data_IF_060943224658
#
_entry.id   IF_060943224658
#
_cell.length_a   1.000
_cell.length_b   1.000
_cell.length_c   1.000
_cell.angle_alpha   90.00
_cell.angle_beta   90.00
_cell.angle_gamma   90.00
#
_symmetry.space_group_name_H-M   'P 1'
#
loop_
_entity.id
_entity.type
_entity.pdbx_description
1 polymer ?
#
# COMPACT_ATOMS: atom_id res chain seq x y z
N UNK A 1 33.37 -33.24 2.41
CA UNK A 1 31.76 -32.86 1.82
C UNK A 1 31.63 -31.56 2.63
N UNK A 2 31.31 -31.00 1.37
CA UNK A 2 30.79 -29.39 1.53
C UNK A 2 29.72 -29.13 1.45
N UNK A 3 29.18 -28.38 1.86
CA UNK A 3 27.84 -27.70 2.49
C UNK A 3 27.59 -26.62 1.16
N UNK A 4 26.32 -27.12 0.53
CA UNK A 4 25.53 -26.37 -0.42
C UNK A 4 24.89 -25.20 -0.10
N UNK A 5 26.03 -23.98 0.30
CA UNK A 5 25.18 -22.75 0.40
C UNK A 5 24.90 -21.81 -0.26
N UNK A 6 23.38 -21.10 -0.54
CA UNK A 6 23.53 -20.12 -1.00
C UNK A 6 22.85 -19.90 -2.91
N UNK A 7 21.16 -19.86 -2.40
CA UNK A 7 21.19 -19.60 -3.72
C UNK A 7 21.68 -17.73 -4.05
N UNK A 8 21.50 -17.35 -5.55
CA UNK A 8 21.76 -15.97 -5.38
C UNK A 8 20.71 -14.56 -4.88
N UNK A 9 21.60 -13.96 -3.94
CA UNK A 9 21.28 -12.51 -3.22
C UNK A 9 21.32 -11.52 -4.69
N UNK A 10 19.97 -11.50 -4.87
CA UNK A 10 19.82 -10.18 -5.97
C UNK A 10 19.09 -8.88 -5.87
N UNK A 11 19.23 -9.29 -4.02
CA UNK A 11 18.20 -7.75 -3.88
C UNK A 11 19.06 -6.60 -3.18
N UNK A 12 20.49 -6.49 -3.17
CA UNK A 12 21.59 -5.15 -3.16
C UNK A 12 21.57 -4.52 -4.14
N UNK A 13 22.12 -5.23 -5.21
CA UNK A 13 22.58 -4.34 -6.60
C UNK A 13 21.16 -3.71 -7.11
N UNK A 14 20.17 -4.18 -6.92
CA UNK A 14 18.75 -3.54 -8.13
C UNK A 14 18.45 -2.38 -7.23
N UNK A 15 18.33 -2.54 -5.78
CA UNK A 15 18.10 -1.26 -5.04
C UNK A 15 19.21 -0.23 -4.63
N UNK A 16 20.32 -0.34 -5.22
CA UNK A 16 21.52 0.74 -5.37
C UNK A 16 21.38 1.30 -6.73
N UNK A 17 21.08 0.62 -8.02
CA UNK A 17 20.66 1.00 -9.38
C UNK A 17 19.10 2.02 -9.03
N UNK A 18 18.56 1.60 -8.55
CA UNK A 18 16.61 1.58 -8.51
C UNK A 18 16.51 3.57 -7.39
N UNK A 19 17.60 3.45 -6.09
CA UNK A 19 17.57 4.73 -5.31
C UNK A 19 18.31 6.02 -5.70
N UNK A 20 19.18 6.17 -7.14
CA UNK A 20 19.97 7.43 -7.75
C UNK A 20 18.95 8.46 -8.91
N UNK A 21 18.85 9.54 -8.27
CA UNK A 21 18.83 10.67 -8.90
C UNK A 21 19.80 10.65 -10.77
N UNK A 22 20.63 9.68 -11.20
CA UNK A 22 21.59 9.85 -12.41
C UNK A 22 21.63 8.68 -12.91
N UNK A 23 20.62 8.11 -13.21
CA UNK A 23 20.57 7.05 -14.12
C UNK A 23 20.31 7.32 -15.16
N UNK A 24 19.24 8.66 -15.54
CA UNK A 24 18.76 9.30 -16.87
C UNK A 24 20.20 9.70 -17.43
N UNK A 25 21.15 10.10 -16.99
CA UNK A 25 22.57 10.65 -17.45
C UNK A 25 23.31 9.30 -18.04
N UNK A 26 22.92 7.95 -17.49
CA UNK A 26 23.74 7.01 -17.66
C UNK A 26 23.39 6.38 -18.86
N UNK A 27 21.83 6.21 -19.25
CA UNK A 27 21.28 6.02 -20.24
C UNK A 27 20.58 7.00 -21.65
N UNK A 28 20.73 7.34 -22.13
CA UNK A 28 20.38 8.30 -22.90
C UNK A 28 18.88 7.59 -23.86
N UNK A 29 18.73 6.40 -23.54
CA UNK A 29 17.47 5.59 -24.50
C UNK A 29 17.20 4.68 -23.24
N UNK A 30 16.02 4.67 -21.89
CA UNK A 30 15.95 3.69 -21.47
C UNK A 30 14.67 2.94 -21.83
N UNK A 31 14.49 3.13 -22.75
CA UNK A 31 13.06 2.14 -23.44
C UNK A 31 13.25 0.50 -24.02
N UNK A 32 15.21 1.37 -24.67
CA UNK A 32 15.82 0.50 -25.57
C UNK A 32 16.44 -0.46 -24.74
N UNK A 33 16.69 -0.22 -23.74
CA UNK A 33 17.15 -1.45 -22.46
C UNK A 33 16.69 -2.07 -21.39
N UNK A 34 15.81 -1.57 -21.22
CA UNK A 34 13.87 -2.11 -20.28
C UNK A 34 13.61 -3.13 -21.78
N UNK A 35 13.50 -2.97 -22.55
CA UNK A 35 13.23 -3.88 -24.09
C UNK A 35 14.14 -5.49 -23.76
N UNK A 36 15.29 -4.97 -23.79
CA UNK A 36 16.41 -6.11 -23.95
C UNK A 36 16.40 -6.61 -22.36
N UNK A 37 15.94 -5.56 -21.47
CA UNK A 37 16.22 -6.65 -19.58
C UNK A 37 15.30 -7.81 -19.74
N UNK A 38 14.05 -6.90 -20.21
CA UNK A 38 12.87 -8.36 -20.15
C UNK A 38 13.09 -9.26 -21.10
N UNK A 39 13.44 -9.13 -22.02
CA UNK A 39 13.78 -10.40 -23.04
C UNK A 39 14.83 -10.84 -22.60
N UNK A 40 15.82 -10.49 -21.79
CA UNK A 40 16.57 -11.50 -21.04
C UNK A 40 16.20 -12.29 -19.93
N UNK A 41 15.42 -11.44 -19.23
CA UNK A 41 15.17 -12.20 -18.36
C UNK A 41 13.97 -12.83 -18.38
N UNK A 42 13.29 -12.96 -19.36
CA UNK A 42 12.35 -13.98 -20.11
C UNK A 42 13.07 -14.92 -21.10
N UNK A 43 13.94 -15.12 -21.59
CA UNK A 43 14.88 -16.28 -21.76
C UNK A 43 15.60 -16.91 -20.48
N UNK A 44 15.75 -16.02 -19.49
CA UNK A 44 16.11 -16.96 -18.07
C UNK A 44 15.42 -17.78 -17.74
N UNK A 45 14.07 -17.47 -17.74
CA UNK A 45 13.14 -17.94 -17.35
C UNK A 45 12.67 -19.12 -18.18
N UNK A 46 13.04 -19.11 -18.83
CA UNK A 46 12.20 -20.07 -20.09
C UNK A 46 10.71 -19.73 -20.39
N UNK A 47 10.56 -18.28 -20.56
CA UNK A 47 9.10 -18.62 -20.76
C UNK A 47 8.92 -17.70 -22.54
N UNK A 48 8.33 -18.41 -22.74
CA UNK A 48 7.69 -18.02 -24.39
C UNK A 48 7.53 -16.74 -24.50
N UNK A 49 7.79 -16.30 -25.56
CA UNK A 49 7.22 -15.10 -25.97
C UNK A 49 6.81 -14.64 -27.32
N UNK A 50 6.34 -15.70 -27.61
CA UNK A 50 4.90 -15.79 -28.94
C UNK A 50 4.54 -14.49 -29.14
N UNK A 51 4.58 -13.00 -29.59
CA UNK A 51 3.15 -12.33 -29.51
C UNK A 51 1.99 -12.99 -30.44
N UNK A 52 1.08 -13.08 -29.60
CA UNK A 52 -0.06 -13.56 -30.20
C UNK A 52 -0.59 -12.24 -30.48
N UNK A 53 -0.84 -12.25 -31.78
CA UNK A 53 -1.57 -11.47 -32.65
C UNK A 53 -3.01 -11.56 -32.95
N UNK A 54 -4.27 -11.24 -31.68
CA UNK A 54 -5.30 -11.32 -32.28
C UNK A 54 -5.83 -10.19 -33.31
N UNK A 55 -6.47 -10.43 -34.72
CA UNK A 55 -6.45 -9.44 -35.38
C UNK A 55 -8.01 -8.54 -34.47
N UNK A 56 -8.21 -6.92 -34.91
CA UNK A 56 -8.97 -5.67 -33.85
C UNK A 56 -10.65 -6.73 -34.80
N UNK A 57 -11.66 -7.11 -33.78
CA UNK A 57 -12.86 -6.98 -33.59
C UNK A 57 -13.86 -5.76 -34.87
N UNK A 58 -14.37 -5.87 -35.74
CA UNK A 58 -15.08 -5.47 -36.44
C UNK A 58 -16.17 -4.57 -35.99
N UNK A 59 -16.31 -3.55 -35.65
CA UNK A 59 -17.14 -2.86 -35.25
C UNK A 59 -19.03 -2.94 -35.60
N UNK A 60 -19.11 -3.57 -34.48
CA UNK A 60 -20.93 -3.72 -34.58
C UNK A 60 -21.49 -2.94 -33.97
N UNK A 61 -22.22 -1.88 -35.30
CA UNK A 61 -22.85 -0.46 -34.40
C UNK A 61 -24.39 -0.88 -33.18
N UNK A 62 -23.80 -0.45 -32.32
CA UNK A 62 -25.22 -0.18 -30.78
C UNK A 62 -26.16 0.91 -30.77
N UNK A 63 -27.40 -0.01 -30.86
CA UNK A 63 -28.36 1.14 -30.80
C UNK A 63 -28.40 2.13 -29.96
N UNK A 64 -29.13 3.63 -30.27
CA UNK A 64 -28.75 4.21 -29.09
C UNK A 64 -29.96 4.10 -27.95
N UNK A 65 -29.57 4.13 -26.80
CA UNK A 65 -30.65 3.71 -25.83
C UNK A 65 -30.44 5.46 -24.86
N UNK A 66 -31.44 5.67 -25.17
CA UNK A 66 -32.04 7.24 -24.26
C UNK A 66 -32.07 6.76 -22.57
N UNK A 67 -31.29 7.36 -21.37
CA UNK A 67 -31.78 7.41 -20.29
C UNK A 67 -30.95 7.85 -19.13
N UNK A 68 -31.16 8.34 -18.34
CA UNK A 68 -30.04 9.09 -17.06
C UNK A 68 -29.43 8.12 -16.26
N UNK A 69 -28.40 7.36 -16.51
CA UNK A 69 -27.66 6.53 -15.84
C UNK A 69 -27.33 6.84 -14.42
N UNK A 70 -28.11 6.29 -13.57
CA UNK A 70 -28.05 5.87 -12.07
C UNK A 70 -26.79 5.30 -11.60
N UNK A 71 -26.10 6.57 -11.41
CA UNK A 71 -24.34 5.90 -11.13
C UNK A 71 -24.53 5.08 -10.06
N UNK A 72 -24.69 3.48 -10.11
CA UNK A 72 -23.88 2.24 -9.27
C UNK A 72 -22.66 2.71 -9.19
N UNK A 73 -21.83 2.32 -7.56
CA UNK A 73 -20.86 2.23 -7.44
C UNK A 73 -20.38 1.32 -8.38
N UNK A 74 -19.21 0.92 -9.01
CA UNK A 74 -18.65 -0.25 -9.74
C UNK A 74 -18.79 -1.77 -8.47
N UNK A 75 -18.68 -2.89 -8.57
CA UNK A 75 -18.23 -4.09 -7.84
C UNK A 75 -16.97 -3.87 -7.32
N UNK A 76 -16.73 -3.67 -5.93
CA UNK A 76 -15.36 -3.82 -5.05
C UNK A 76 -15.07 -5.02 -5.16
N UNK A 77 -13.40 -4.79 -6.20
CA UNK A 77 -12.50 -5.54 -7.47
C UNK A 77 -11.93 -7.12 -5.57
N UNK A 78 -12.60 -7.92 -6.04
CA UNK A 78 -12.09 -9.12 -4.99
C UNK A 78 -10.40 -9.03 -4.46
N UNK A 79 -10.70 -8.73 -3.03
CA UNK A 79 -9.12 -8.87 -2.20
C UNK A 79 -8.34 -9.65 -2.63
N UNK A 80 -7.24 -9.66 -3.05
CA UNK A 80 -6.21 -10.40 -2.96
C UNK A 80 -5.78 -10.78 -1.52
N UNK A 81 -6.06 -12.13 -1.67
CA UNK A 81 -5.86 -12.45 0.23
C UNK A 81 -4.10 -12.76 0.35
N UNK A 82 -3.96 -11.77 0.79
CA UNK A 82 -2.79 -11.73 1.64
C UNK A 82 -2.97 -12.81 2.99
N UNK A 83 -1.98 -13.87 2.95
CA UNK A 83 -1.97 -15.12 3.37
C UNK A 83 -2.29 -14.16 4.87
N UNK A 84 -2.41 -14.43 5.91
CA UNK A 84 -2.42 -13.46 7.08
C UNK A 84 -1.43 -14.23 7.64
N UNK A 85 -0.04 -13.56 8.03
CA UNK A 85 0.82 -13.97 9.14
C UNK A 85 0.19 -14.06 10.18
N UNK A 86 0.22 -15.56 10.39
CA UNK A 86 -0.11 -16.19 12.09
C UNK A 86 0.58 -15.39 13.15
N UNK A 87 -0.03 -14.18 13.51
CA UNK A 87 0.79 -13.24 14.78
C UNK A 87 0.05 -14.05 15.88
N UNK A 88 1.62 -14.57 16.71
CA UNK A 88 1.58 -15.34 17.88
C UNK A 88 0.21 -14.73 18.57
N UNK A 89 -0.39 -15.58 19.42
CA UNK A 89 -1.08 -14.69 20.48
C UNK A 89 -1.06 -16.07 21.85
N UNK A 90 -0.60 -14.82 23.06
CA UNK A 90 -0.40 -15.65 24.47
C UNK A 90 -0.92 -17.20 24.62
N UNK A 91 -0.47 -18.11 24.88
CA UNK A 91 -1.14 -19.25 24.76
C UNK A 91 -1.78 -19.56 25.88
N UNK A 92 -3.18 -19.98 25.39
CA UNK A 92 -4.06 -20.54 26.09
C UNK A 92 -3.57 -22.11 27.38
N UNK A 93 -3.97 -21.66 28.63
CA UNK A 93 -3.84 -22.31 29.83
C UNK A 93 -2.12 -22.07 30.41
N UNK A 94 -1.44 -21.16 29.64
CA UNK A 94 -0.48 -21.00 30.99
C UNK A 94 -0.80 -20.64 32.70
N UNK A 95 -0.32 -20.67 33.61
CA UNK A 95 -0.52 -20.34 34.83
C UNK A 95 -0.03 -18.52 35.25
N UNK A 96 -0.62 -17.77 34.84
CA UNK A 96 -0.11 -16.55 34.72
C UNK A 96 -0.38 -15.67 35.81
N UNK A 97 0.51 -14.71 36.43
CA UNK A 97 0.09 -14.04 37.79
C UNK A 97 -0.50 -12.51 37.05
N UNK A 98 -1.09 -11.83 37.94
CA UNK A 98 -1.22 -10.33 37.81
C UNK A 98 -0.02 -10.05 38.39
N UNK A 99 0.58 -8.53 38.05
CA UNK A 99 1.91 -7.99 38.93
C UNK A 99 2.14 -6.66 38.33
N UNK A 100 2.54 -6.04 39.12
CA UNK A 100 3.58 -4.43 38.65
C UNK A 100 5.05 -4.51 38.73
N UNK A 101 5.52 -4.65 37.94
CA UNK A 101 7.18 -4.20 37.52
C UNK A 101 6.77 -2.47 37.51
N UNK A 102 8.19 -2.17 38.43
CA UNK A 102 8.58 -0.40 37.88
C UNK A 102 10.47 -0.96 37.70
N UNK A 103 11.21 -0.30 36.57
CA UNK A 103 12.02 -0.54 36.04
C UNK A 103 12.96 0.64 36.42
N UNK A 104 14.43 0.67 36.71
CA UNK A 104 15.42 1.94 36.91
C UNK A 104 15.54 2.88 35.92
N UNK A 105 15.12 2.30 35.06
CA UNK A 105 15.20 3.70 33.60
C UNK A 105 13.72 4.38 33.60
N UNK A 106 12.39 4.24 34.92
CA UNK A 106 11.49 5.07 34.55
C UNK A 106 10.08 4.39 34.51
N UNK A 107 10.23 3.34 33.28
CA UNK A 107 9.39 2.33 32.70
C UNK A 107 8.61 1.79 34.14
N UNK A 108 7.23 1.67 33.50
CA UNK A 108 6.47 0.87 34.39
C UNK A 108 5.70 -0.49 33.91
N UNK A 109 5.26 -1.57 33.77
CA UNK A 109 4.65 -2.30 33.78
C UNK A 109 3.24 -3.18 34.75
N UNK A 110 2.09 -3.08 34.15
CA UNK A 110 1.26 -3.57 34.97
C UNK A 110 0.32 -4.49 33.95
N UNK A 111 0.28 -6.02 34.79
CA UNK A 111 -0.21 -6.93 33.54
C UNK A 111 0.15 -8.27 34.23
N UNK A 112 -0.36 -9.14 33.27
CA UNK A 112 0.02 -10.81 33.20
C UNK A 112 1.26 -10.86 33.17
N UNK A 113 2.11 -11.66 34.24
CA UNK A 113 3.25 -12.23 34.23
C UNK A 113 3.19 -13.65 33.98
N UNK A 114 4.30 -14.47 33.47
CA UNK A 114 4.63 -15.70 33.14
C UNK A 114 6.39 -15.54 33.12
N UNK A 115 6.34 -16.91 34.70
CA UNK A 115 8.49 -16.54 34.65
C UNK A 115 8.86 -15.34 35.41
N UNK A 116 8.29 -14.78 35.14
CA UNK A 116 8.61 -13.07 35.84
C UNK A 116 8.54 -12.15 34.64
N UNK A 117 8.77 -12.48 33.41
CA UNK A 117 8.25 -11.85 31.87
C UNK A 117 6.82 -11.52 31.86
N UNK A 118 6.88 -10.06 31.26
CA UNK A 118 5.09 -10.08 30.80
C UNK A 118 4.93 -11.20 29.34
N UNK A 119 3.70 -11.82 29.98
CA UNK A 119 3.18 -12.51 29.24
C UNK A 119 1.69 -12.73 29.36
N UNK A 120 0.70 -12.30 27.98
CA UNK A 120 -0.44 -12.15 28.51
C UNK A 120 -0.73 -10.57 28.54
N UNK A 121 -2.15 -10.38 28.87
CA UNK A 121 -2.89 -9.06 28.52
C UNK A 121 -2.01 -7.95 29.56
N UNK A 122 -1.61 -6.75 29.15
CA UNK A 122 -0.83 -5.74 30.37
C UNK A 122 -0.51 -4.48 29.66
N UNK A 123 -0.51 -3.71 30.34
CA UNK A 123 0.06 -2.10 30.20
C UNK A 123 1.75 -1.93 30.23
N UNK A 124 2.17 -1.44 29.21
CA UNK A 124 3.12 -1.06 29.25
C UNK A 124 3.91 0.87 29.43
N UNK A 125 4.36 1.39 30.39
CA UNK A 125 4.29 2.50 30.37
C UNK A 125 5.82 3.22 30.21
N UNK A 126 6.15 4.13 29.11
CA UNK A 126 7.13 4.41 29.04
C UNK A 126 7.44 5.83 29.74
N UNK A 127 8.89 6.15 30.44
CA UNK A 127 9.31 7.28 31.02
C UNK A 127 8.80 8.51 30.33
N UNK A 128 8.45 8.42 28.90
CA UNK A 128 8.76 9.70 28.16
C UNK A 128 7.00 10.11 28.20
N UNK A 129 6.14 9.28 28.48
CA UNK A 129 4.39 9.27 28.90
C UNK A 129 4.08 7.85 27.59
N UNK A 130 5.09 7.41 26.51
CA UNK A 130 4.08 6.40 25.74
C UNK A 130 3.53 5.42 26.34
N UNK A 131 2.52 4.85 26.02
CA UNK A 131 1.80 3.51 26.39
C UNK A 131 1.32 2.60 25.70
N UNK A 132 1.64 1.41 25.80
CA UNK A 132 0.90 0.43 25.21
C UNK A 132 0.09 -0.80 26.27
N UNK A 133 -1.01 -0.88 25.85
CA UNK A 133 -2.20 -1.67 26.12
C UNK A 133 -1.98 -3.02 25.37
N UNK A 134 -2.17 -4.17 25.73
CA UNK A 134 -2.23 -5.47 24.96
C UNK A 134 -1.85 -6.73 25.19
N UNK A 135 -1.45 -7.19 24.19
CA UNK A 135 -0.85 -8.89 24.58
C UNK A 135 0.55 -8.80 24.05
N UNK A 136 1.24 -9.39 25.49
CA UNK A 136 2.62 -10.10 25.22
C UNK A 136 3.41 -10.96 25.60
N UNK A 137 4.26 -11.22 24.59
CA UNK A 137 4.72 -12.87 24.99
C UNK A 137 6.06 -12.65 24.70
N UNK A 138 6.72 -13.04 26.52
CA UNK A 138 8.13 -13.22 26.63
C UNK A 138 8.85 -11.96 26.68
N UNK A 139 7.71 -10.96 26.86
CA UNK A 139 8.45 -9.54 27.30
C UNK A 139 8.49 -9.16 25.84
N UNK A 140 7.58 -9.37 24.94
CA UNK A 140 7.67 -8.53 23.45
C UNK A 140 6.14 -8.52 22.97
N UNK A 141 5.92 -7.09 22.97
CA UNK A 141 4.22 -7.23 22.50
C UNK A 141 3.76 -7.69 21.60
N UNK A 142 3.15 -8.55 21.40
CA UNK A 142 2.81 -9.43 20.17
C UNK A 142 1.39 -9.85 20.40
N UNK A 143 0.53 -9.99 18.75
CA UNK A 143 -0.78 -10.26 19.34
C UNK A 143 -1.52 -8.90 18.91
N UNK A 144 -2.62 -8.24 19.82
CA UNK A 144 -3.25 -7.17 19.72
C UNK A 144 -2.82 -6.32 20.76
N UNK A 145 -3.27 -5.09 20.45
CA UNK A 145 -2.82 -4.02 20.89
C UNK A 145 -3.14 -2.55 20.47
N UNK A 146 -3.10 -1.82 21.20
CA UNK A 146 -3.45 -0.47 21.01
C UNK A 146 -2.08 0.38 21.50
N UNK A 147 -1.17 1.33 20.89
CA UNK A 147 -0.20 1.76 21.40
C UNK A 147 -0.25 3.93 20.97
N UNK A 148 -0.04 4.01 22.31
CA UNK A 148 -0.28 5.56 22.34
C UNK A 148 1.16 6.90 22.56
N UNK A 149 1.18 7.37 21.19
CA UNK A 149 2.44 8.20 21.43
C UNK A 149 2.28 9.29 22.54
N UNK A 150 2.96 9.77 23.54
CA UNK A 150 2.87 11.62 24.00
C UNK A 150 2.38 12.36 23.68
N UNK A 151 2.51 12.17 21.91
CA UNK A 151 2.36 13.52 20.92
C UNK A 151 0.75 13.22 20.53
N UNK A 152 -0.32 12.28 21.08
CA UNK A 152 -1.20 12.43 21.02
C UNK A 152 -1.55 11.39 19.79
N UNK A 153 -0.73 10.66 18.66
CA UNK A 153 -1.03 9.72 17.87
C UNK A 153 -0.89 8.06 18.22
N UNK A 154 -1.32 7.50 17.76
CA UNK A 154 -2.08 6.14 17.90
C UNK A 154 -2.36 4.82 17.27
N UNK A 155 -1.95 4.19 17.34
CA UNK A 155 -1.89 2.80 16.82
C UNK A 155 -2.87 1.83 17.51
N UNK A 156 -3.80 1.11 16.52
CA UNK A 156 -4.62 0.42 17.02
C UNK A 156 -4.46 -1.31 16.14
N UNK A 157 -3.85 -2.45 16.46
CA UNK A 157 -4.24 -3.26 15.41
C UNK A 157 -2.70 -4.67 16.24
N UNK A 158 -2.88 -5.28 15.02
CA UNK A 158 -1.24 -6.58 15.69
C UNK A 158 -0.03 -6.17 15.43
N UNK A 159 0.87 -6.50 16.60
CA UNK A 159 1.87 -6.60 16.51
C UNK A 159 2.78 -7.88 16.71
N UNK A 160 3.84 -7.52 15.67
CA UNK A 160 4.96 -8.63 16.03
C UNK A 160 6.21 -8.00 16.41
N UNK A 161 6.94 -9.24 17.41
CA UNK A 161 7.69 -9.00 17.83
C UNK A 161 8.18 -7.22 18.21
N UNK A 162 7.32 -6.77 18.63
CA UNK A 162 7.42 -5.04 19.58
C UNK A 162 7.44 -4.28 18.13
N UNK A 163 6.98 -5.13 16.80
CA UNK A 163 6.28 -3.62 15.26
C UNK A 163 4.97 -3.75 15.32
N UNK A 164 4.87 -2.74 14.64
CA UNK A 164 3.43 -3.10 14.03
C UNK A 164 3.14 -4.01 12.70
N UNK A 165 2.28 -4.75 12.98
CA UNK A 165 2.25 -5.85 11.83
C UNK A 165 0.82 -6.11 11.97
N UNK A 166 0.47 -7.07 10.36
CA UNK A 166 -1.09 -7.28 10.20
C UNK A 166 -2.11 -6.46 10.01
N UNK A 167 -3.16 -6.60 10.11
CA UNK A 167 -4.21 -5.39 10.37
C UNK A 167 -3.99 -4.30 10.97
N UNK A 168 -3.88 -2.73 10.68
CA UNK A 168 -4.02 -1.89 12.30
C UNK A 168 -4.69 -0.81 11.51
N UNK A 169 -5.19 -0.08 12.83
CA UNK A 169 -5.44 1.94 12.43
C UNK A 169 -4.40 2.40 12.86
N UNK A 170 -3.89 3.23 12.11
CA UNK A 170 -3.32 4.29 12.54
C UNK A 170 -3.88 5.85 12.53
N UNK A 171 -3.86 6.26 13.53
CA UNK A 171 -4.18 7.92 14.02
C UNK A 171 -2.93 8.76 13.92
N UNK A 172 -2.67 9.44 13.00
CA UNK A 172 -1.85 10.72 13.25
C UNK A 172 -2.40 11.94 14.03
N UNK A 173 -1.59 12.76 14.46
CA UNK A 173 -1.55 13.80 15.13
C UNK A 173 -2.30 14.93 14.71
N UNK A 174 -2.03 14.43 12.80
CA UNK A 174 -2.64 15.90 12.06
C UNK A 174 -3.92 15.54 11.82
N UNK A 175 -4.82 14.38 12.53
CA UNK A 175 -5.99 14.36 12.22
C UNK A 175 -5.78 13.25 10.98
N UNK A 176 -4.64 13.20 10.17
CA UNK A 176 -4.97 11.50 9.06
C UNK A 176 -5.08 10.20 9.67
N UNK A 177 -5.82 9.43 8.80
CA UNK A 177 -5.70 8.31 9.32
C UNK A 177 -5.73 7.29 8.07
N UNK A 178 -4.72 6.08 9.17
CA UNK A 178 -4.48 5.34 8.05
C UNK A 178 -5.14 3.38 8.62
N UNK A 179 -6.12 2.57 7.36
CA UNK A 179 -6.68 2.01 8.37
C UNK A 179 -5.92 0.61 6.66
N UNK A 180 -5.29 -0.64 7.19
CA UNK A 180 -4.60 -1.47 6.36
C UNK A 180 -3.70 -2.54 7.15
N UNK A 181 -2.82 -2.63 6.14
CA UNK A 181 -1.73 -4.16 6.41
C UNK A 181 -0.74 -3.24 6.79
N UNK A 182 0.28 -3.68 7.41
CA UNK A 182 1.07 -3.37 8.12
C UNK A 182 2.81 -4.60 8.46
N UNK A 183 3.95 -4.35 7.76
CA UNK A 183 4.66 -5.62 7.90
C UNK A 183 5.83 -4.63 8.43
N UNK A 184 6.66 -4.75 10.04
CA UNK A 184 7.66 -4.53 9.89
C UNK A 184 7.48 -2.34 10.65
N UNK A 185 6.19 -2.79 10.87
CA UNK A 185 6.36 -1.10 11.02
C UNK A 185 5.31 -0.12 9.81
N UNK A 186 6.02 -0.68 8.70
CA UNK A 186 5.67 0.20 7.29
C UNK A 186 3.91 -0.29 7.38
N UNK A 187 2.93 0.63 6.28
CA UNK A 187 2.37 0.41 5.46
C UNK A 187 2.63 -0.17 4.39
N UNK A 188 1.31 -1.19 4.55
CA UNK A 188 2.29 -2.39 3.13
C UNK A 188 0.71 -3.00 2.53
N UNK A 189 1.11 -3.80 1.52
CA UNK A 189 -0.34 -4.62 1.26
C UNK A 189 -1.61 -3.09 0.88
N UNK A 190 -2.95 -4.06 1.33
CA UNK A 190 -3.83 -3.01 0.83
C UNK A 190 -4.40 -2.29 2.32
N UNK A 191 -4.63 -0.61 1.58
CA UNK A 191 -4.99 -0.30 2.77
C UNK A 191 -5.84 1.47 2.40
N UNK A 192 -6.79 1.76 3.19
CA UNK A 192 -7.26 3.19 2.94
C UNK A 192 -6.39 4.11 3.60
N UNK A 193 -6.13 5.50 3.51
CA UNK A 193 -5.23 6.28 3.84
C UNK A 193 -6.63 7.23 3.63
N UNK A 194 -7.22 8.19 4.84
CA UNK A 194 -7.81 9.36 5.06
C UNK A 194 -6.86 10.21 5.65
N UNK A 195 -7.28 11.80 4.87
CA UNK A 195 -6.56 13.03 4.76
C UNK A 195 -7.48 13.94 5.94
N UNK A 196 -6.60 14.38 6.72
CA UNK A 196 -8.04 15.32 7.81
C UNK A 196 -8.86 16.85 6.78
N UNK A 197 -8.17 17.01 5.77
CA UNK A 197 -9.15 17.51 4.63
C UNK A 197 -10.36 17.71 4.06
N UNK A 198 -10.25 15.73 4.24
CA UNK A 198 -11.28 14.94 3.44
C UNK A 198 -11.13 14.06 2.17
N UNK A 199 -9.92 14.09 1.64
CA UNK A 199 -9.11 13.36 0.77
C UNK A 199 -9.38 11.97 1.05
N UNK A 200 -8.84 11.04 0.11
CA UNK A 200 -8.87 9.72 0.83
C UNK A 200 -8.54 9.05 -0.60
N UNK A 201 -7.62 7.99 -0.19
CA UNK A 201 -6.85 7.07 -0.86
C UNK A 201 -7.25 5.49 -0.61
N UNK A 202 -7.94 4.77 -1.73
CA UNK A 202 -7.63 2.88 -1.28
C UNK A 202 -6.95 2.73 -2.32
N UNK A 203 -6.39 1.98 -1.94
CA UNK A 203 -5.39 1.11 -2.83
C UNK A 203 -4.07 0.19 -2.29
N UNK A 204 -2.82 -0.04 -2.90
CA UNK A 204 -2.09 -0.97 -2.72
C UNK A 204 -1.18 0.08 -2.10
N UNK A 205 0.21 -0.33 -1.26
CA UNK A 205 1.04 0.14 -0.28
C UNK A 205 2.29 -0.72 -0.46
N UNK A 206 3.41 0.20 -0.55
CA UNK A 206 4.73 -0.94 -0.35
C UNK A 206 5.37 0.22 0.09
N UNK A 207 6.27 -0.35 1.53
CA UNK A 207 6.61 1.07 1.90
C UNK A 207 6.41 1.81 2.82
N UNK A 208 5.12 2.19 2.71
CA UNK A 208 4.39 3.05 3.28
C UNK A 208 3.67 4.08 2.09
N UNK A 209 4.32 4.24 0.89
CA UNK A 209 3.95 4.62 -0.34
C UNK A 209 2.77 3.89 -1.26
N UNK A 210 2.04 5.01 -1.67
CA UNK A 210 1.12 4.26 -2.71
C UNK A 210 1.61 4.02 -3.50
N UNK A 211 1.48 2.49 -4.34
CA UNK A 211 2.17 1.88 -5.36
C UNK A 211 0.91 0.85 -5.80
N UNK A 212 1.13 0.56 -7.18
CA UNK A 212 0.21 -0.41 -7.83
C UNK A 212 -0.94 0.43 -7.94
N UNK A 213 -2.53 -0.27 -8.02
CA UNK A 213 -3.41 -0.28 -8.05
C UNK A 213 -3.95 0.26 -6.83
N UNK A 214 -4.94 1.75 -7.06
CA UNK A 214 -5.77 2.33 -6.27
C UNK A 214 -6.47 3.53 -6.38
N UNK A 215 -7.78 3.64 -5.66
CA UNK A 215 -8.49 5.34 -5.72
C UNK A 215 -8.01 6.46 -5.10
N UNK A 216 -8.31 7.58 -5.85
CA UNK A 216 -7.81 8.42 -5.08
C UNK A 216 -9.30 9.24 -5.38
N UNK A 217 -9.69 9.61 -3.94
CA UNK A 217 -11.03 10.72 -3.94
C UNK A 217 -10.36 12.03 -3.69
N UNK A 218 -10.54 12.97 -4.09
CA UNK A 218 -10.52 14.28 -3.83
C UNK A 218 -12.02 14.99 -2.90
N UNK A 219 -11.76 15.80 -2.04
CA UNK A 219 -12.55 16.45 -1.26
C UNK A 219 -13.94 16.90 -2.09
N UNK A 220 -13.15 17.43 -3.35
CA UNK A 220 -13.96 18.28 -4.07
C UNK A 220 -14.73 17.39 -5.07
N UNK A 221 -15.09 16.32 -5.22
CA UNK A 221 -15.85 15.28 -5.75
C UNK A 221 -14.72 14.57 -7.14
N UNK A 222 -13.87 15.02 -7.56
CA UNK A 222 -12.70 14.52 -8.37
C UNK A 222 -12.40 13.19 -8.06
N UNK A 223 -12.36 12.12 -8.92
CA UNK A 223 -11.39 10.67 -8.26
C UNK A 223 -10.76 10.46 -9.51
N UNK A 224 -9.94 9.68 -9.36
CA UNK A 224 -8.83 9.12 -10.09
C UNK A 224 -8.71 7.29 -9.84
N UNK A 225 -9.31 6.54 -10.74
CA UNK A 225 -8.73 4.97 -10.71
C UNK A 225 -7.96 4.58 -11.75
N UNK A 226 -6.29 3.80 -11.12
CA UNK A 226 -5.38 3.94 -12.38
C UNK A 226 -3.81 3.28 -11.12
N UNK A 227 -2.76 3.62 -11.66
CA UNK A 227 -1.53 2.71 -11.36
C UNK A 227 -1.23 3.99 -10.54
N UNK A 228 -0.01 3.73 -9.69
CA UNK A 228 0.39 4.54 -8.90
C UNK A 228 2.09 4.14 -8.56
N UNK A 229 3.41 4.57 -8.49
CA UNK A 229 4.54 4.42 -8.36
C UNK A 229 4.92 5.66 -7.28
N UNK A 230 5.19 5.37 -6.00
CA UNK A 230 5.79 6.09 -4.99
C UNK A 230 4.78 7.39 -4.55
N UNK A 231 3.44 7.48 -5.12
CA UNK A 231 2.26 8.18 -4.34
C UNK A 231 1.92 8.92 -5.75
N UNK A 232 2.49 8.67 -7.42
CA UNK A 232 2.46 9.83 -8.21
C UNK A 232 1.53 8.79 -8.93
N UNK A 233 0.60 9.57 -9.72
CA UNK A 233 -0.23 8.79 -11.17
C UNK A 233 0.43 8.45 -12.42
N UNK A 234 0.52 7.33 -12.57
CA UNK A 234 0.98 6.83 -13.57
C UNK A 234 0.60 5.79 -14.38
N UNK A 235 0.92 5.35 -15.85
CA UNK A 235 0.55 4.64 -15.76
C UNK A 235 -0.79 4.04 -16.61
N UNK A 236 -1.71 3.14 -16.60
CA UNK A 236 -3.10 3.09 -17.11
C UNK A 236 -4.14 3.58 -15.90
N UNK A 237 -4.99 4.74 -16.54
CA UNK A 237 -6.34 5.43 -15.31
C UNK A 237 -6.94 6.05 -15.99
N UNK A 238 -8.06 5.97 -14.95
CA UNK A 238 -9.47 7.05 -15.06
C UNK A 238 -9.38 8.22 -14.45
N UNK A 239 -9.77 9.23 -14.53
CA UNK A 239 -9.69 10.63 -14.21
C UNK A 239 -10.97 10.88 -13.91
N UNK A 240 -11.90 11.39 -13.02
CA UNK A 240 -13.01 12.35 -13.14
C UNK A 240 -13.43 13.38 -12.48
N UNK A 241 -13.52 14.36 -13.38
CA UNK A 241 -13.68 15.42 -12.64
C UNK A 241 -14.97 15.72 -11.91
N UNK A 242 -14.96 16.56 -10.65
CA UNK A 242 -16.35 17.12 -10.10
C UNK A 242 -17.20 17.60 -10.80
N UNK A 243 -16.82 18.29 -12.40
CA UNK A 243 -17.77 19.27 -13.04
C UNK A 243 -18.14 18.11 -14.15
N UNK A 244 -17.55 16.88 -14.01
CA UNK A 244 -18.29 15.98 -15.18
C UNK A 244 -17.46 15.16 -16.10
N UNK A 245 -16.61 15.91 -16.63
CA UNK A 245 -15.32 15.32 -17.48
C UNK A 245 -14.91 14.64 -16.96
N UNK A 246 -14.44 13.71 -18.37
CA UNK A 246 -13.67 12.09 -18.02
C UNK A 246 -12.62 12.31 -18.75
N UNK A 247 -11.21 11.92 -17.82
CA UNK A 247 -10.59 11.38 -19.04
C UNK A 247 -9.89 9.46 -18.15
N UNK A 248 -9.59 9.02 -19.50
CA UNK A 248 -9.45 7.32 -19.79
C UNK A 248 -8.14 7.21 -20.73
N UNK A 249 -6.99 6.92 -20.26
CA UNK A 249 -5.58 6.86 -20.78
C UNK A 249 -4.28 6.49 -19.83
N UNK A 250 -3.32 7.07 -20.62
CA UNK A 250 -1.96 6.94 -19.50
C UNK A 250 -1.77 7.99 -19.26
N UNK A 251 -0.94 7.88 -17.71
CA UNK A 251 -0.49 8.73 -17.25
C UNK A 251 1.05 8.55 -16.88
N UNK A 252 1.68 10.09 -16.47
CA UNK A 252 2.99 9.99 -16.21
C UNK A 252 3.28 11.10 -15.23
N UNK A 253 3.90 11.13 -14.03
CA UNK A 253 4.03 12.12 -12.96
C UNK A 253 2.98 12.99 -12.88
N UNK A 254 1.83 12.29 -12.09
CA UNK A 254 0.20 12.76 -12.23
C UNK A 254 -0.02 13.51 -12.82
N UNK A 255 0.30 13.61 -14.26
CA UNK A 255 -0.27 14.33 -15.49
C UNK A 255 -0.69 13.19 -16.57
N UNK A 256 -2.06 13.66 -17.86
CA UNK A 256 -2.75 13.13 -18.54
C UNK A 256 -1.23 13.31 -19.60
N UNK A 257 -0.82 11.88 -20.18
CA UNK A 257 0.41 11.49 -21.30
C UNK A 257 0.14 10.06 -22.30
N UNK A 258 0.72 9.78 -22.89
CA UNK A 258 0.57 9.00 -24.33
C UNK A 258 -0.83 8.70 -24.60
N UNK A 259 -1.09 7.84 -24.88
CA UNK A 259 -2.67 7.74 -25.84
C UNK A 259 -3.83 7.67 -24.39
N UNK A 260 -4.66 8.54 -24.92
CA UNK A 260 -6.11 8.48 -24.22
C UNK A 260 -7.66 9.27 -24.67
N UNK A 261 -8.50 8.78 -23.78
CA UNK A 261 -9.58 9.68 -24.66
C UNK A 261 -10.33 10.67 -23.11
N UNK A 262 -10.66 11.62 -23.76
CA UNK A 262 -10.98 12.74 -23.10
C UNK A 262 -12.35 13.18 -23.31
N UNK A 263 -13.22 12.84 -22.61
CA UNK A 263 -14.45 13.26 -22.46
C UNK A 263 -15.22 14.57 -21.61
N UNK A 264 -15.81 15.35 -23.03
CA UNK A 264 -16.26 16.41 -21.94
C UNK A 264 -17.58 16.15 -21.30
N UNK A 265 -18.41 17.37 -20.66
CA UNK A 265 -19.33 16.88 -20.15
C UNK A 265 -20.65 17.47 -20.98
N UNK A 266 -20.49 17.96 -22.15
CA UNK A 266 -21.04 18.51 -23.14
C UNK A 266 -21.34 16.87 -24.01
N UNK A 267 -20.80 16.04 -23.57
CA UNK A 267 -20.89 14.94 -24.38
C UNK A 267 -20.24 14.74 -25.97
N UNK A 268 -19.27 15.84 -26.19
CA UNK A 268 -18.15 15.83 -27.42
C UNK A 268 -16.55 15.13 -26.14
N UNK A 269 -16.18 14.66 -27.47
CA UNK A 269 -14.87 13.78 -26.78
C UNK A 269 -13.61 14.21 -27.81
N UNK A 270 -12.43 14.23 -27.18
CA UNK A 270 -11.42 14.26 -27.47
C UNK A 270 -10.65 12.89 -27.81
N UNK A 271 -10.39 12.03 -28.96
CA UNK A 271 -9.37 10.79 -28.61
C UNK A 271 -7.89 11.32 -29.10
N UNK A 272 -6.89 10.85 -28.70
CA UNK A 272 -5.65 10.95 -29.38
C UNK A 272 -4.24 10.98 -28.59
N UNK A 273 -3.07 11.65 -28.75
CA UNK A 273 -1.78 11.44 -27.82
C UNK A 273 -2.60 12.87 -26.61
N UNK A 274 -1.67 12.84 -25.59
CA UNK A 274 -1.23 13.86 -24.68
C UNK A 274 0.22 13.87 -24.30
N UNK A 275 0.40 15.15 -23.82
CA UNK A 275 1.76 15.73 -23.35
C UNK A 275 1.87 15.98 -22.32
N UNK A 276 2.06 16.00 -21.42
CA UNK A 276 1.76 17.25 -19.96
C UNK A 276 0.40 17.78 -19.97
N UNK A 277 -0.68 17.21 -19.82
CA UNK A 277 -2.02 17.49 -19.49
C UNK A 277 -2.42 18.64 -20.69
N UNK A 278 -1.96 18.68 -22.24
CA UNK A 278 -1.82 18.58 -23.34
C UNK A 278 -2.10 17.79 -24.37
#
# INVERSE_FOLDING_TARGET
IPLLSDGPRMSHELDYYLNRKHWRTAFPNPEQHFAKLVESIARTLKLDTTPVVTPPPTPTSLPATTGPATTTPPPAVPRPTITPVDVPRPLAGRNRTRGKQNYDNGDSYEGELFDNKRDGQGTYTWKDGDKYVGDFIDNQRTGKGTFYWVDGERYEGEFLNGNRHGRGIYFFKNGNRYEGDFREGKRTGRGTFQWADGDRYEGEFIDGDRTGKGSYYWKSGSHYDGDFIKGSRTGKGSYYWADGDRYVGDFADDKLHGQGVYYYKDGTRYEGTFVEDK
#
